data_IF_147264029952
#
_entry.id   IF_147264029952
#
_cell.length_a   1.000
_cell.length_b   1.000
_cell.length_c   1.000
_cell.angle_alpha   90.00
_cell.angle_beta   90.00
_cell.angle_gamma   90.00
#
_symmetry.space_group_name_H-M   'P 1'
#
loop_
_entity.id
_entity.type
_entity.pdbx_description
1 polymer ?
#
# COMPACT_ATOMS: atom_id res chain seq x y z
N UNK A 1 5.59 -13.54 -27.25
CA UNK A 1 5.55 -12.16 -26.46
C UNK A 1 4.74 -12.34 -24.97
N UNK A 2 6.00 -12.83 -23.61
CA UNK A 2 5.42 -12.93 -22.77
C UNK A 2 5.23 -11.53 -21.85
N UNK A 3 3.41 -11.82 -21.11
CA UNK A 3 3.18 -10.90 -20.59
C UNK A 3 3.83 -10.87 -19.54
N UNK A 4 4.71 -9.96 -18.95
CA UNK A 4 5.50 -9.73 -17.50
C UNK A 4 4.13 -8.70 -16.86
N UNK A 5 3.18 -9.72 -16.48
CA UNK A 5 1.86 -9.36 -15.34
C UNK A 5 3.12 -8.79 -14.22
N UNK A 6 3.21 -7.56 -14.11
CA UNK A 6 3.92 -6.66 -12.79
C UNK A 6 3.42 -6.67 -11.72
N UNK A 7 4.19 -7.85 -10.77
CA UNK A 7 3.33 -8.95 -9.81
C UNK A 7 3.56 -7.47 -8.62
N UNK A 8 4.53 -7.13 -8.61
CA UNK A 8 4.68 -6.42 -7.29
C UNK A 8 3.89 -4.96 -7.13
N UNK A 9 2.67 -4.60 -8.03
CA UNK A 9 1.73 -3.64 -7.80
C UNK A 9 0.36 -4.59 -7.48
N UNK A 10 -1.02 -3.91 -7.03
CA UNK A 10 -2.54 -4.35 -7.02
C UNK A 10 -2.88 -3.90 -5.45
N UNK A 11 -4.27 -4.46 -5.35
CA UNK A 11 -4.61 -4.37 -4.25
C UNK A 11 -4.34 -5.33 -2.92
N UNK A 12 -4.19 -3.99 -1.69
CA UNK A 12 -3.97 -4.79 -0.54
C UNK A 12 -5.61 -4.72 -0.07
N UNK A 13 -6.02 -5.66 0.15
CA UNK A 13 -7.28 -6.38 1.05
C UNK A 13 -6.67 -6.40 2.62
N UNK A 14 -8.30 -6.85 3.54
CA UNK A 14 -8.11 -6.71 4.83
C UNK A 14 -8.22 -8.17 4.64
N UNK A 15 -6.91 -8.70 5.79
CA UNK A 15 -6.84 -10.00 6.01
C UNK A 15 -8.14 -10.69 6.84
N UNK A 16 -8.67 -10.33 7.41
CA UNK A 16 -10.22 -10.66 8.26
C UNK A 16 -11.19 -10.47 7.11
N UNK A 17 -11.49 -9.26 6.64
CA UNK A 17 -12.90 -9.01 5.71
C UNK A 17 -12.92 -9.41 4.34
N UNK A 18 -11.65 -9.88 3.80
CA UNK A 18 -11.33 -9.60 2.60
C UNK A 18 -11.49 -8.43 1.87
N UNK A 19 -11.99 -6.78 2.28
CA UNK A 19 -12.45 -6.03 1.81
C UNK A 19 -11.35 -5.06 0.98
N UNK A 20 -11.25 -4.74 -0.02
CA UNK A 20 -10.35 -4.02 -0.98
C UNK A 20 -9.90 -2.70 0.05
N UNK A 21 -8.57 -2.16 0.34
CA UNK A 21 -8.61 -1.10 0.92
C UNK A 21 -7.88 0.05 0.33
N UNK A 22 -6.27 -0.67 -0.15
CA UNK A 22 -5.49 0.71 -0.89
C UNK A 22 -5.18 0.03 -2.08
N UNK A 23 -5.01 0.57 -3.27
CA UNK A 23 -4.06 0.24 -4.70
C UNK A 23 -2.66 1.00 -4.79
N UNK A 24 -2.01 -0.31 -5.06
CA UNK A 24 -0.66 0.11 -5.44
C UNK A 24 0.05 0.21 -6.68
N UNK A 25 0.16 1.12 -7.23
CA UNK A 25 1.19 1.16 -8.70
C UNK A 25 2.54 1.23 -8.26
N UNK A 26 3.55 0.88 -8.94
CA UNK A 26 4.77 1.17 -9.32
C UNK A 26 5.29 1.80 -10.23
N UNK A 27 6.49 2.77 -9.79
CA UNK A 27 6.56 3.81 -10.78
C UNK A 27 7.75 3.64 -11.32
N UNK A 28 8.81 3.35 -10.53
CA UNK A 28 10.09 2.85 -11.06
C UNK A 28 10.46 1.70 -10.36
N UNK A 29 10.16 0.41 -11.38
CA UNK A 29 10.47 -0.92 -10.47
C UNK A 29 12.14 -1.23 -10.80
N UNK A 30 13.01 -0.18 -10.97
CA UNK A 30 14.46 -0.25 -10.65
C UNK A 30 14.80 0.46 -9.36
N UNK A 31 14.55 0.99 -8.77
CA UNK A 31 14.92 1.89 -7.53
C UNK A 31 15.16 0.29 -6.00
N UNK A 32 16.15 0.79 -5.68
CA UNK A 32 16.63 -0.08 -4.70
C UNK A 32 15.65 0.16 -3.31
N UNK A 33 14.53 1.19 -3.23
CA UNK A 33 13.96 1.08 -2.15
C UNK A 33 12.55 0.34 -2.25
N UNK A 34 12.81 -0.22 -0.93
CA UNK A 34 12.10 -1.17 -0.18
C UNK A 34 11.04 -0.45 0.64
N UNK A 35 9.93 -0.80 0.50
CA UNK A 35 8.84 -0.51 1.67
C UNK A 35 8.11 -1.31 2.29
N UNK A 36 7.98 -1.96 3.14
CA UNK A 36 6.66 -2.32 3.98
C UNK A 36 5.78 -1.32 3.87
N UNK A 37 4.47 -2.58 3.52
CA UNK A 37 2.80 -1.34 3.75
C UNK A 37 1.87 -2.02 4.59
N UNK A 38 1.08 -1.89 5.37
CA UNK A 38 0.23 -2.57 5.62
C UNK A 38 -1.19 -1.74 5.98
N UNK A 39 -1.89 -2.00 5.76
CA UNK A 39 -3.42 -0.96 5.92
C UNK A 39 -4.22 -1.46 6.79
N UNK A 40 -4.75 -0.34 7.65
CA UNK A 40 -5.68 -0.62 8.42
C UNK A 40 -7.10 -0.03 8.01
N UNK A 41 -8.10 -1.42 7.84
CA UNK A 41 -9.48 -1.87 7.58
C UNK A 41 -10.50 -0.67 8.93
N UNK A 42 -11.19 0.05 8.25
CA UNK A 42 -12.60 1.17 8.77
C UNK A 42 -13.33 0.03 8.87
N UNK A 43 -13.77 -1.03 7.54
CA UNK A 43 -14.57 -1.75 7.64
C UNK A 43 -14.65 -2.83 9.64
N UNK A 44 -13.56 -3.51 9.72
CA UNK A 44 -13.64 -4.35 10.94
C UNK A 44 -12.72 -4.44 12.25
N UNK A 45 -12.23 -2.98 11.92
CA UNK A 45 -10.81 -2.79 12.59
C UNK A 45 -9.71 -3.53 13.02
N UNK A 46 -9.66 -4.53 11.72
CA UNK A 46 -8.46 -5.01 11.58
C UNK A 46 -7.33 -4.68 10.27
N UNK A 47 -6.44 -5.74 10.03
CA UNK A 47 -5.19 -5.10 9.20
C UNK A 47 -5.11 -5.93 7.75
N UNK A 48 -4.26 -5.14 6.86
CA UNK A 48 -4.33 -6.03 5.77
C UNK A 48 -2.73 -7.16 6.16
N UNK A 49 -2.70 -8.18 5.82
CA UNK A 49 -1.33 -9.09 5.79
C UNK A 49 -0.34 -7.70 5.22
N UNK A 50 0.95 -7.73 5.57
CA UNK A 50 2.26 -7.14 5.37
C UNK A 50 2.36 -7.12 3.70
N UNK A 51 2.39 -6.64 2.97
CA UNK A 51 3.03 -6.43 1.41
C UNK A 51 4.09 -5.47 1.08
N UNK A 52 5.63 -6.41 0.37
CA UNK A 52 6.58 -5.48 0.40
C UNK A 52 6.74 -5.19 -0.85
N UNK A 53 7.29 -3.73 -0.66
CA UNK A 53 7.18 -3.21 -2.38
C UNK A 53 8.62 -2.81 -2.62
N UNK A 54 9.49 -3.06 -3.58
CA UNK A 54 10.86 -2.57 -3.96
C UNK A 54 10.62 -1.80 -5.15
N UNK A 55 11.26 -0.62 -5.54
CA UNK A 55 10.88 0.67 -6.33
C UNK A 55 10.34 1.85 -5.70
N UNK A 56 9.91 2.49 -6.48
CA UNK A 56 8.49 4.16 -6.13
C UNK A 56 7.31 3.45 -6.61
N UNK A 57 6.75 4.37 -6.03
CA UNK A 57 5.46 3.93 -5.84
C UNK A 57 4.73 4.45 -5.23
N UNK A 58 2.82 4.66 -6.32
CA UNK A 58 1.72 5.26 -5.39
C UNK A 58 0.87 4.30 -4.90
N UNK A 59 0.50 5.37 -3.85
CA UNK A 59 -1.05 4.68 -3.02
C UNK A 59 -2.52 5.35 -3.85
N UNK A 60 -3.41 4.69 -4.05
CA UNK A 60 -4.78 4.97 -3.78
C UNK A 60 -5.72 4.44 -3.52
N UNK A 61 -7.09 5.15 -3.16
CA UNK A 61 -7.89 4.56 -2.21
C UNK A 61 -8.80 3.39 -3.86
N UNK A 62 -9.56 2.82 -3.37
CA UNK A 62 -10.26 1.87 -4.18
C UNK A 62 -11.76 2.26 -4.21
N UNK A 63 -12.92 1.13 -4.57
CA UNK A 63 -14.33 1.86 -5.09
C UNK A 63 -15.09 1.83 -3.39
N UNK A 64 -13.85 0.75 -2.30
CA UNK A 64 -14.72 -0.02 -1.16
C UNK A 64 -13.99 1.14 -0.14
N UNK A 65 -12.97 1.67 -0.28
CA UNK A 65 -12.36 2.69 0.90
C UNK A 65 -11.48 3.80 0.43
N UNK A 66 -10.74 5.05 0.87
CA UNK A 66 -10.42 5.83 0.78
C UNK A 66 -9.32 5.85 1.33
N UNK A 67 -8.19 6.22 1.19
CA UNK A 67 -6.98 6.50 2.14
C UNK A 67 -7.02 8.16 2.81
N UNK A 68 -7.37 7.64 4.38
CA UNK A 68 -7.60 8.97 5.54
C UNK A 68 -6.21 9.45 6.04
N UNK A 69 -5.38 8.26 6.16
CA UNK A 69 -3.84 8.72 6.54
C UNK A 69 -2.76 7.82 6.30
N UNK A 70 -1.87 8.66 5.68
CA UNK A 70 -0.45 7.63 5.95
C UNK A 70 0.56 7.85 6.92
N UNK A 71 1.06 6.69 7.85
CA UNK A 71 2.11 7.18 8.51
C UNK A 71 3.27 6.52 8.38
N UNK A 72 4.47 6.96 8.35
CA UNK A 72 5.76 6.18 7.93
C UNK A 72 6.55 6.10 9.47
N UNK A 73 7.15 5.42 9.41
CA UNK A 73 7.40 4.50 9.98
C UNK A 73 9.24 4.12 9.65
N UNK A 74 9.83 3.93 10.67
CA UNK A 74 11.51 2.79 10.74
C UNK A 74 12.32 3.05 9.17
N UNK A 75 12.00 4.61 9.30
CA UNK A 75 12.78 4.58 8.21
C UNK A 75 14.46 4.81 8.09
N UNK A 76 14.76 3.91 6.82
CA UNK A 76 16.55 4.16 6.51
C UNK A 76 17.23 4.86 5.52
N UNK A 77 18.14 5.47 5.74
CA UNK A 77 18.54 6.28 4.64
C UNK A 77 20.24 6.11 4.55
N UNK A 78 20.65 6.26 3.19
CA UNK A 78 21.46 6.06 2.87
C UNK A 78 22.06 7.11 2.04
N UNK A 79 23.04 8.18 1.98
CA UNK A 79 23.38 9.19 1.17
C UNK A 79 22.59 10.02 1.30
N UNK A 80 21.48 10.09 1.85
CA UNK A 80 20.15 11.17 1.85
C UNK A 80 19.16 10.15 0.71
N UNK A 81 19.17 9.13 0.69
CA UNK A 81 18.53 8.45 -0.17
C UNK A 81 17.39 7.17 0.56
N UNK A 82 16.43 7.62 0.53
CA UNK A 82 15.51 6.29 1.71
C UNK A 82 15.60 5.35 0.85
N UNK A 83 16.42 4.22 1.30
CA UNK A 83 16.39 3.09 1.30
C UNK A 83 15.12 1.52 1.63
N UNK A 84 15.22 1.94 2.87
CA UNK A 84 13.58 1.17 3.49
C UNK A 84 12.68 2.25 4.30
N UNK A 85 11.81 1.76 4.32
CA UNK A 85 10.76 2.75 5.31
C UNK A 85 9.49 1.47 5.48
N UNK A 86 8.49 1.44 6.77
CA UNK A 86 7.18 1.40 7.00
C UNK A 86 6.21 1.91 6.36
N UNK A 87 5.08 1.94 6.28
CA UNK A 87 4.22 2.61 6.44
C UNK A 87 2.99 1.52 6.73
N UNK A 88 2.13 2.66 7.41
CA UNK A 88 0.65 2.70 7.85
C UNK A 88 0.21 3.00 7.16
N UNK A 89 -1.08 2.68 6.08
CA UNK A 89 -2.18 3.22 5.85
C UNK A 89 -3.80 3.04 6.39
N UNK A 90 -4.09 4.02 7.05
CA UNK A 90 -5.38 3.89 7.69
C UNK A 90 -6.29 4.07 6.32
N UNK A 91 -7.31 3.72 6.36
CA UNK A 91 -8.53 3.86 5.69
C UNK A 91 -9.45 4.04 6.17
N UNK A 92 -10.33 4.35 5.46
CA UNK A 92 -11.47 4.94 5.44
C UNK A 92 -12.86 4.28 4.56
N UNK A 93 -14.31 3.87 5.12
CA UNK A 93 -15.45 3.15 3.95
C UNK A 93 -15.73 4.23 3.40
N UNK A 94 -15.57 4.35 1.83
CA UNK A 94 -16.02 4.94 1.20
C UNK A 94 -17.84 5.04 1.14
N UNK A 95 -18.30 6.23 1.48
CA UNK A 95 -20.08 6.32 1.61
C UNK A 95 -20.43 6.57 0.10
N UNK A 96 -21.05 5.28 -0.28
CA UNK A 96 -21.71 4.98 -1.36
C UNK A 96 -22.56 6.27 -1.21
N UNK A 97 -22.75 7.11 -1.99
CA UNK A 97 -23.56 8.94 -2.02
C UNK A 97 -25.15 7.95 -2.28
N UNK A 98 -26.15 8.25 -0.98
CA UNK A 98 -27.03 7.58 -0.07
C UNK A 98 -27.59 8.69 -0.75
#
# INVERSE_FOLDING_TARGET
MTNNHNENGGVIECSNCSVPLVEVWITEENSSQETKIIAVCDHCDDQSFEKKIIGKFYLGGTDYSSIDSIDTDNVKEEESVITYQEITVKTRKTEEYG
#
